data_IF_895876906554
#
_entry.id   IF_895876906554
#
_cell.length_a   1.000
_cell.length_b   1.000
_cell.length_c   1.000
_cell.angle_alpha   90.00
_cell.angle_beta   90.00
_cell.angle_gamma   90.00
#
_symmetry.space_group_name_H-M   'P 1'
#
loop_
_entity.id
_entity.type
_entity.pdbx_description
1 polymer ?
#
# COMPACT_ATOMS: atom_id res chain seq x y z
N UNK A 1 -13.19 -67.55 0.04
CA UNK A 1 -13.09 -67.61 1.07
C UNK A 1 -12.53 -66.09 1.89
N UNK A 2 -12.98 -64.56 0.67
CA UNK A 2 -12.60 -63.94 0.59
C UNK A 2 -13.55 -62.64 1.67
N UNK A 3 -14.50 -63.01 2.20
CA UNK A 3 -15.20 -62.46 2.38
C UNK A 3 -15.35 -61.55 4.10
N UNK A 4 -14.44 -62.40 5.21
CA UNK A 4 -14.73 -61.26 6.15
C UNK A 4 -13.33 -60.18 6.09
N UNK A 5 -12.44 -59.96 5.65
CA UNK A 5 -11.99 -58.96 4.62
C UNK A 5 -12.59 -57.77 4.46
N UNK A 6 -13.31 -58.29 3.18
CA UNK A 6 -14.40 -56.73 3.00
C UNK A 6 -15.44 -56.52 3.75
N UNK A 7 -15.76 -57.52 4.59
CA UNK A 7 -16.74 -56.93 5.45
C UNK A 7 -15.95 -55.58 7.09
N UNK A 8 -14.61 -55.99 7.51
CA UNK A 8 -13.78 -55.24 8.21
C UNK A 8 -13.60 -54.17 7.55
N UNK A 9 -13.72 -54.31 6.48
CA UNK A 9 -13.07 -52.44 5.55
C UNK A 9 -14.53 -51.61 5.62
N UNK A 10 -15.55 -52.33 5.42
CA UNK A 10 -16.91 -51.65 5.22
C UNK A 10 -17.07 -50.94 6.69
N UNK A 11 -17.17 -52.01 7.47
CA UNK A 11 -17.29 -51.38 9.20
C UNK A 11 -16.44 -50.48 9.70
N UNK A 12 -15.40 -50.57 9.43
CA UNK A 12 -14.38 -49.42 9.85
C UNK A 12 -14.86 -48.23 9.31
N UNK A 13 -14.77 -48.06 7.81
CA UNK A 13 -15.57 -47.25 7.22
C UNK A 13 -16.90 -46.58 7.64
N UNK A 14 -17.82 -47.56 8.20
CA UNK A 14 -19.14 -46.90 8.68
C UNK A 14 -18.69 -46.56 10.15
N UNK A 15 -18.03 -46.80 10.79
CA UNK A 15 -17.33 -46.41 12.14
C UNK A 15 -17.00 -45.19 12.15
N UNK A 16 -16.29 -44.40 11.21
CA UNK A 16 -15.67 -43.42 11.06
C UNK A 16 -16.21 -42.07 10.34
N UNK A 17 -17.33 -42.71 9.82
CA UNK A 17 -18.63 -41.65 9.23
C UNK A 17 -18.87 -40.57 10.21
N UNK A 18 -19.60 -40.97 10.71
CA UNK A 18 -20.66 -39.96 11.65
C UNK A 18 -19.47 -39.39 13.01
N UNK A 19 -18.02 -38.92 12.75
CA UNK A 19 -17.23 -38.40 13.58
C UNK A 19 -16.80 -37.31 12.61
N UNK A 20 -16.51 -37.62 11.42
CA UNK A 20 -16.47 -36.38 10.45
C UNK A 20 -17.11 -35.24 10.37
N UNK A 21 -18.79 -35.04 10.16
CA UNK A 21 -19.06 -34.21 10.25
C UNK A 21 -19.22 -33.05 11.82
N UNK A 22 -18.75 -34.11 12.82
CA UNK A 22 -18.98 -33.21 14.24
C UNK A 22 -17.76 -32.77 14.22
N UNK A 23 -16.38 -33.52 13.76
CA UNK A 23 -14.89 -32.55 13.47
C UNK A 23 -14.95 -31.20 12.72
N UNK A 24 -15.65 -31.36 11.44
CA UNK A 24 -15.87 -30.88 10.35
C UNK A 24 -16.45 -29.68 11.48
N UNK A 25 -17.43 -29.86 11.98
CA UNK A 25 -18.50 -28.49 12.62
C UNK A 25 -17.35 -27.82 13.68
N UNK A 26 -17.04 -28.19 14.33
CA UNK A 26 -15.93 -28.02 15.39
C UNK A 26 -15.06 -26.75 14.91
N UNK A 27 -14.35 -27.48 13.72
CA UNK A 27 -13.49 -26.81 13.36
C UNK A 27 -13.92 -25.49 12.61
N UNK A 28 -15.70 -25.79 11.77
CA UNK A 28 -16.12 -24.18 11.52
C UNK A 28 -16.45 -23.63 12.79
N UNK A 29 -16.53 -24.18 13.22
CA UNK A 29 -17.28 -23.25 14.98
C UNK A 29 -15.93 -22.39 15.51
N UNK A 30 -14.66 -23.12 15.26
CA UNK A 30 -13.39 -22.52 15.97
C UNK A 30 -13.26 -21.14 15.25
N UNK A 31 -13.35 -21.64 14.19
CA UNK A 31 -12.57 -20.14 12.89
C UNK A 31 -14.03 -19.26 12.88
N UNK A 32 -14.92 -19.01 12.90
CA UNK A 32 -15.86 -17.96 13.12
C UNK A 32 -16.12 -17.49 14.65
N UNK A 33 -15.73 -18.25 15.35
CA UNK A 33 -15.31 -17.72 17.22
C UNK A 33 -13.86 -17.13 16.90
N UNK A 34 -12.93 -17.61 16.23
CA UNK A 34 -12.17 -16.36 16.01
C UNK A 34 -11.69 -15.17 14.91
N UNK A 35 -12.78 -15.81 14.17
CA UNK A 35 -13.08 -14.19 13.59
C UNK A 35 -14.08 -13.30 14.00
N UNK A 36 -14.85 -13.53 14.75
CA UNK A 36 -15.55 -12.84 15.76
C UNK A 36 -15.31 -12.50 16.41
N UNK A 37 -13.71 -12.64 17.45
CA UNK A 37 -13.07 -12.51 18.42
C UNK A 37 -12.38 -11.08 17.43
N UNK A 38 -11.57 -11.54 16.63
CA UNK A 38 -10.58 -10.52 15.62
C UNK A 38 -11.63 -9.07 15.30
N UNK A 39 -13.20 -9.47 14.84
CA UNK A 39 -13.97 -8.30 14.40
C UNK A 39 -14.12 -7.49 15.20
N UNK A 40 -14.76 -8.42 16.55
CA UNK A 40 -15.00 -7.73 18.42
C UNK A 40 -13.39 -7.27 18.81
N UNK A 41 -12.44 -7.71 18.54
CA UNK A 41 -11.51 -6.38 18.82
C UNK A 41 -10.90 -5.60 17.67
N UNK A 42 -11.30 -5.40 16.61
CA UNK A 42 -11.26 -4.41 15.60
C UNK A 42 -12.87 -3.37 15.88
N UNK A 43 -13.69 -3.81 16.07
CA UNK A 43 -15.10 -2.90 16.85
C UNK A 43 -15.16 -2.89 18.17
N UNK A 44 -13.83 -3.25 18.76
CA UNK A 44 -13.96 -2.77 19.99
C UNK A 44 -13.84 -1.21 20.11
N UNK A 45 -14.98 -0.81 20.54
CA UNK A 45 -15.61 0.48 21.02
C UNK A 45 -14.37 1.76 21.03
N UNK A 46 -14.96 2.16 19.75
CA UNK A 46 -14.32 3.49 19.64
C UNK A 46 -14.66 4.68 20.16
N UNK A 47 -14.13 4.39 21.30
CA UNK A 47 -14.20 5.62 22.80
C UNK A 47 -12.96 5.44 23.77
N UNK A 48 -12.30 4.13 22.92
CA UNK A 48 -11.42 4.11 24.22
C UNK A 48 -9.84 3.73 23.04
N UNK A 49 -9.84 3.39 22.09
CA UNK A 49 -8.69 3.48 21.03
C UNK A 49 -7.98 5.01 21.27
N UNK A 50 -6.55 4.92 22.04
CA UNK A 50 -5.85 6.20 22.26
C UNK A 50 -5.74 6.84 21.16
N UNK A 51 -6.41 8.09 20.82
CA UNK A 51 -5.93 8.75 19.74
C UNK A 51 -4.71 9.01 19.32
N UNK A 52 -3.74 8.49 20.07
CA UNK A 52 -2.21 8.38 20.20
C UNK A 52 -1.28 7.37 19.21
N UNK A 53 -2.58 6.50 18.92
CA UNK A 53 -2.05 5.47 18.10
C UNK A 53 -1.89 5.78 16.28
N UNK A 54 -2.71 6.23 16.02
CA UNK A 54 -2.79 7.01 14.53
C UNK A 54 -2.07 8.26 14.66
N UNK A 55 -0.50 8.55 14.60
CA UNK A 55 0.40 9.23 14.85
C UNK A 55 -0.15 10.06 13.32
N UNK A 56 -1.04 11.43 13.45
CA UNK A 56 -0.82 12.05 12.21
C UNK A 56 0.20 12.63 11.67
N UNK A 57 0.15 11.82 10.17
CA UNK A 57 1.39 12.51 9.21
C UNK A 57 1.64 13.63 9.12
N UNK A 58 2.89 14.16 9.81
CA UNK A 58 3.20 14.95 9.88
C UNK A 58 3.31 16.00 8.35
N UNK A 59 3.00 15.37 7.45
CA UNK A 59 2.90 15.62 6.17
C UNK A 59 1.63 16.37 6.16
N UNK A 60 0.42 16.11 6.80
CA UNK A 60 -0.95 16.69 6.56
C UNK A 60 -1.13 16.83 5.23
N UNK A 61 -1.53 15.38 4.26
CA UNK A 61 -1.43 15.55 3.46
C UNK A 61 -3.17 16.22 2.40
N UNK A 62 -3.62 16.40 3.30
CA UNK A 62 -4.99 17.50 2.50
C UNK A 62 -4.48 19.02 2.41
N UNK A 63 -3.80 19.65 3.13
CA UNK A 63 -3.35 20.44 3.01
C UNK A 63 -2.28 21.03 2.27
N UNK A 64 -1.42 19.73 2.20
CA UNK A 64 -0.06 19.92 1.65
C UNK A 64 -0.23 20.02 0.29
N UNK A 65 -1.20 18.98 -0.23
CA UNK A 65 -1.40 18.55 -1.49
C UNK A 65 -2.20 19.99 -1.99
N UNK A 66 -3.01 20.91 -1.33
CA UNK A 66 -3.63 21.60 -1.68
C UNK A 66 -2.65 23.16 -2.26
N UNK A 67 -1.49 22.55 -1.74
CA UNK A 67 -0.30 23.68 -2.17
C UNK A 67 0.05 23.82 -3.44
N UNK A 68 -0.09 22.17 -3.84
CA UNK A 68 0.67 21.91 -5.34
C UNK A 68 -0.05 22.81 -6.54
N UNK A 69 -1.60 23.16 -6.15
CA UNK A 69 -2.51 23.76 -6.97
C UNK A 69 -1.90 25.60 -7.42
N UNK A 70 -1.08 25.55 -6.70
CA UNK A 70 0.07 26.72 -6.83
C UNK A 70 0.95 27.05 -8.08
N UNK A 71 1.67 25.38 -8.74
CA UNK A 71 2.12 24.77 -9.38
C UNK A 71 1.55 24.74 -10.76
N UNK A 72 1.96 25.38 -12.45
CA UNK A 72 1.24 24.84 -13.08
C UNK A 72 1.07 23.79 -13.58
N UNK A 73 -0.55 23.27 -13.92
CA UNK A 73 -0.85 22.06 -13.91
C UNK A 73 -0.19 21.20 -14.84
N UNK A 74 -0.35 19.81 -14.08
CA UNK A 74 0.72 18.90 -14.74
C UNK A 74 0.50 17.40 -13.98
N UNK A 75 1.54 16.65 -14.98
CA UNK A 75 0.98 14.86 -14.26
C UNK A 75 1.88 14.92 -12.68
N UNK A 76 1.29 14.39 -11.69
CA UNK A 76 2.51 14.42 -10.86
C UNK A 76 2.37 12.58 -10.72
N UNK A 77 3.69 12.36 -10.40
CA UNK A 77 4.12 10.86 -9.88
C UNK A 77 4.29 10.82 -8.25
N UNK A 78 3.47 9.62 -7.55
CA UNK A 78 3.69 9.69 -6.15
C UNK A 78 3.08 8.33 -6.07
N UNK A 79 3.89 7.80 -4.87
CA UNK A 79 3.32 7.00 -3.92
C UNK A 79 1.50 6.97 -3.85
N UNK A 80 1.02 5.59 -4.10
CA UNK A 80 -0.18 5.56 -4.42
C UNK A 80 -1.40 5.82 -3.03
N UNK A 81 -0.72 6.11 -2.04
CA UNK A 81 -1.54 6.64 -0.65
C UNK A 81 -1.37 8.19 -1.03
N UNK A 82 -0.38 8.84 -1.61
CA UNK A 82 -0.68 10.35 -1.99
C UNK A 82 -1.73 10.78 -2.88
N UNK A 83 -1.81 10.02 -4.10
CA UNK A 83 -2.64 10.23 -5.36
C UNK A 83 -4.22 10.87 -4.95
N UNK A 84 -5.00 10.24 -4.05
CA UNK A 84 -6.22 10.82 -3.71
C UNK A 84 -6.17 12.29 -3.44
N UNK A 85 -5.44 12.49 -2.61
CA UNK A 85 -5.37 13.83 -1.81
C UNK A 85 -5.06 14.76 -3.17
N UNK A 86 -4.49 14.36 -3.96
CA UNK A 86 -3.98 15.31 -5.22
C UNK A 86 -4.85 15.88 -5.69
N UNK A 87 -5.87 14.52 -6.47
CA UNK A 87 -6.89 14.71 -7.26
C UNK A 87 -8.02 15.09 -6.38
N UNK A 88 -8.36 15.65 -5.58
CA UNK A 88 -9.55 16.15 -4.11
C UNK A 88 -9.33 17.38 -4.17
N UNK A 89 -7.66 17.78 -4.29
CA UNK A 89 -7.53 19.15 -3.73
C UNK A 89 -6.91 20.56 -4.83
N UNK A 90 -6.47 19.35 -6.17
CA UNK A 90 -5.74 20.06 -7.34
C UNK A 90 -6.83 19.70 -8.12
N UNK A 91 -5.78 20.84 -9.18
CA UNK A 91 -6.60 20.82 -11.00
C UNK A 91 -5.37 19.23 -11.16
N UNK A 92 -4.10 18.78 -10.88
CA UNK A 92 -3.25 18.04 -11.60
C UNK A 92 -3.91 16.90 -11.64
N UNK A 93 -3.15 15.97 -12.44
CA UNK A 93 -3.38 14.35 -12.91
C UNK A 93 -2.64 13.62 -12.15
N UNK A 94 -3.01 12.45 -11.63
CA UNK A 94 -1.88 11.63 -10.72
C UNK A 94 -1.66 10.35 -12.02
N UNK A 95 -0.94 9.71 -11.65
CA UNK A 95 -0.09 8.62 -12.48
C UNK A 95 -0.93 7.35 -11.95
N UNK A 96 -1.34 7.26 -10.38
CA UNK A 96 -1.93 5.84 -10.20
C UNK A 96 -2.81 6.22 -8.60
N UNK A 97 -3.57 5.67 -8.40
CA UNK A 97 -4.01 5.84 -7.06
C UNK A 97 -4.34 4.11 -6.75
N UNK A 98 -4.29 3.76 -5.33
CA UNK A 98 -4.60 2.91 -4.93
C UNK A 98 -6.02 1.70 -5.27
N UNK A 99 -6.49 2.44 -6.77
CA UNK A 99 -7.95 2.18 -7.55
C UNK A 99 -7.28 0.66 -8.03
N UNK A 100 -7.67 -0.56 -8.03
CA UNK A 100 -7.65 -1.50 -8.78
C UNK A 100 -7.76 -1.67 -9.98
N UNK A 101 -8.92 -0.76 -10.62
CA UNK A 101 -8.99 -0.62 -12.23
C UNK A 101 -7.61 -0.20 -13.07
N UNK A 102 -6.35 0.65 -12.08
CA UNK A 102 -5.48 1.35 -12.71
C UNK A 102 -3.91 0.34 -11.97
N UNK A 103 -4.14 -1.03 -12.72
CA UNK A 103 -3.60 -2.13 -12.08
C UNK A 103 -2.14 -2.07 -13.12
N UNK A 104 -1.79 -1.74 -14.53
CA UNK A 104 -0.85 -1.58 -14.85
C UNK A 104 -0.34 -0.34 -14.72
N UNK A 105 -0.64 0.71 -14.65
CA UNK A 105 -0.26 2.00 -13.70
C UNK A 105 0.35 2.34 -12.19
N UNK A 106 -0.53 1.61 -11.12
CA UNK A 106 0.01 0.92 -9.65
C UNK A 106 1.04 0.11 -10.15
N UNK A 107 1.40 -1.10 -10.55
CA UNK A 107 2.28 -1.71 -10.73
C UNK A 107 3.54 -0.85 -11.31
N UNK A 108 4.06 0.22 -12.06
CA UNK A 108 4.77 0.63 -12.63
C UNK A 108 5.17 2.15 -11.81
N UNK A 109 4.30 2.37 -11.04
CA UNK A 109 4.46 3.47 -9.84
C UNK A 109 5.22 2.74 -8.79
N UNK A 110 4.69 1.68 -8.22
CA UNK A 110 5.23 0.71 -7.18
C UNK A 110 6.88 0.33 -7.89
N UNK A 111 6.82 -0.39 -9.08
CA UNK A 111 8.19 -0.60 -9.66
C UNK A 111 9.05 0.68 -9.66
N UNK A 112 8.49 1.81 -9.91
CA UNK A 112 9.65 2.53 -9.84
C UNK A 112 10.13 2.96 -8.86
N UNK A 113 9.62 2.84 -7.78
CA UNK A 113 10.45 3.28 -6.12
C UNK A 113 11.47 2.20 -5.60
N UNK A 114 10.58 1.24 -6.47
CA UNK A 114 11.93 -0.26 -6.01
C UNK A 114 13.11 -0.39 -6.75
N UNK A 115 13.10 0.39 -7.84
CA UNK A 115 14.50 0.73 -8.81
C UNK A 115 15.22 1.46 -8.76
N UNK A 116 16.59 1.52 -9.34
CA UNK A 116 17.45 2.76 -9.34
C UNK A 116 16.65 3.78 -10.04
N UNK A 117 17.46 4.87 -9.80
CA UNK A 117 16.69 6.29 -10.37
C UNK A 117 16.63 6.24 -11.11
N UNK A 118 18.02 5.67 -12.41
CA UNK A 118 18.01 5.88 -13.95
C UNK A 118 16.54 4.97 -14.53
N UNK A 119 16.48 4.20 -13.51
CA UNK A 119 15.00 2.95 -14.29
C UNK A 119 13.63 3.98 -14.30
N UNK A 120 13.82 4.46 -13.18
CA UNK A 120 12.54 5.24 -12.49
C UNK A 120 12.34 6.35 -13.07
N UNK A 121 13.79 6.93 -13.76
CA UNK A 121 13.40 8.36 -14.81
C UNK A 121 12.74 7.84 -16.09
N UNK A 122 13.03 6.46 -16.69
CA UNK A 122 12.59 6.33 -17.94
C UNK A 122 10.89 5.86 -17.46
N UNK A 123 10.70 5.60 -16.59
CA UNK A 123 8.91 4.92 -16.37
C UNK A 123 8.50 6.35 -16.10
N UNK A 124 9.02 7.28 -14.90
CA UNK A 124 8.37 8.87 -15.12
C UNK A 124 8.12 9.32 -16.51
N UNK A 125 9.15 9.52 -16.95
CA UNK A 125 8.98 9.78 -18.25
C UNK A 125 7.90 8.65 -19.29
N UNK A 126 7.83 7.94 -19.16
CA UNK A 126 6.92 7.00 -20.05
C UNK A 126 5.71 7.95 -19.78
N UNK A 127 5.05 7.77 -18.80
CA UNK A 127 3.93 8.90 -17.87
C UNK A 127 3.97 10.36 -18.22
N UNK A 128 5.07 11.11 -18.88
CA UNK A 128 5.24 12.14 -18.97
C UNK A 128 4.89 12.99 -17.76
N UNK A 129 5.44 12.48 -16.50
CA UNK A 129 5.44 13.23 -15.18
C UNK A 129 6.13 14.17 -14.92
N UNK A 130 5.44 15.28 -14.86
CA UNK A 130 6.29 16.58 -14.60
C UNK A 130 6.36 17.37 -13.46
N UNK A 131 6.09 16.30 -12.38
CA UNK A 131 6.28 15.96 -10.43
C UNK A 131 6.03 15.26 -10.21
N UNK A 132 7.14 15.09 -9.25
CA UNK A 132 7.50 13.86 -7.83
C UNK A 132 6.66 14.11 -6.79
N UNK A 133 6.20 14.16 -6.12
CA UNK A 133 5.60 14.16 -4.10
C UNK A 133 6.18 12.64 -3.69
N UNK A 134 6.32 13.20 -2.51
CA UNK A 134 6.64 12.02 -1.58
C UNK A 134 6.17 12.46 -0.12
N UNK A 135 5.83 12.10 0.43
CA UNK A 135 5.60 12.05 1.81
C UNK A 135 6.63 11.02 2.52
N UNK A 136 7.64 11.47 4.01
CA UNK A 136 8.95 10.61 4.01
C UNK A 136 8.28 9.76 5.05
N UNK A 137 6.79 10.33 6.06
CA UNK A 137 6.54 9.56 7.43
C UNK A 137 5.30 8.97 7.12
N UNK A 138 5.02 8.66 5.93
CA UNK A 138 3.85 7.48 5.54
C UNK A 138 4.88 6.41 5.16
N UNK A 139 3.85 5.51 5.54
CA UNK A 139 4.22 4.09 5.46
C UNK A 139 4.86 3.26 4.33
N UNK A 140 4.27 3.74 2.89
CA UNK A 140 4.31 3.77 1.99
C UNK A 140 5.95 3.48 0.92
N UNK A 141 6.76 4.86 1.09
CA UNK A 141 7.91 4.96 0.54
C UNK A 141 8.72 4.07 0.96
N UNK A 142 8.68 3.93 3.02
CA UNK A 142 9.31 3.24 3.45
C UNK A 142 9.66 1.73 3.35
N UNK A 143 8.22 1.28 3.21
CA UNK A 143 7.91 -0.20 1.97
C UNK A 143 8.97 -0.52 1.27
N UNK A 144 8.30 0.88 0.23
CA UNK A 144 9.16 0.72 -1.09
C UNK A 144 10.94 0.65 -0.98
N UNK A 145 11.21 1.91 0.16
CA UNK A 145 12.94 1.84 0.71
C UNK A 145 13.37 0.24 0.77
N UNK A 146 12.50 -0.44 2.08
CA UNK A 146 13.07 -1.88 2.27
C UNK A 146 12.82 -2.65 1.46
N UNK A 147 12.27 -2.52 0.58
CA UNK A 147 11.80 -3.61 -0.04
C UNK A 147 12.80 -3.44 -1.38
N UNK A 148 13.36 -2.28 -2.27
CA UNK A 148 14.53 -1.85 -3.13
C UNK A 148 15.67 -1.68 -2.58
N UNK A 149 16.37 -2.03 -1.34
CA UNK A 149 17.25 -1.77 -0.72
C UNK A 149 17.85 -0.19 -0.98
N UNK A 150 19.10 0.17 -0.07
CA UNK A 150 19.73 1.32 0.14
C UNK A 150 19.87 2.06 -1.27
N UNK A 151 20.07 0.84 -2.54
CA UNK A 151 20.39 2.04 -3.85
C UNK A 151 18.84 2.09 -4.75
N UNK A 152 17.91 1.90 -4.63
CA UNK A 152 16.10 1.94 -4.66
C UNK A 152 15.97 3.39 -4.64
N UNK A 153 15.41 3.94 -6.02
CA UNK A 153 14.58 5.24 -5.67
C UNK A 153 14.13 5.70 -4.55
N UNK A 154 13.10 4.97 -3.93
CA UNK A 154 12.60 5.50 -2.54
C UNK A 154 13.65 5.38 -1.58
N UNK A 155 14.65 4.98 -1.58
CA UNK A 155 15.63 5.28 -0.87
C UNK A 155 16.40 6.14 -0.80
N UNK A 156 16.83 6.29 -1.90
CA UNK A 156 17.98 8.01 -2.20
C UNK A 156 16.93 8.78 -1.94
N UNK A 157 15.55 8.98 -2.09
CA UNK A 157 14.62 9.94 -1.94
C UNK A 157 14.84 10.49 -0.25
N UNK A 158 14.11 9.40 0.41
CA UNK A 158 14.13 9.36 1.81
C UNK A 158 15.57 9.84 2.73
N UNK A 159 16.58 9.29 1.95
CA UNK A 159 17.76 9.93 2.45
C UNK A 159 18.11 11.10 1.66
N UNK A 160 17.37 12.30 1.57
CA UNK A 160 17.51 13.59 0.66
C UNK A 160 18.88 13.44 -0.42
N UNK A 161 19.31 12.38 -1.03
CA UNK A 161 19.94 12.15 -1.97
C UNK A 161 19.00 11.93 -3.47
N UNK A 162 18.23 12.91 -3.84
CA UNK A 162 17.82 12.87 -5.32
C UNK A 162 18.84 13.30 -5.86
N UNK A 163 18.30 12.20 -7.38
CA UNK A 163 18.95 12.02 -8.31
C UNK A 163 18.78 13.85 -8.84
N UNK A 164 20.14 13.75 -10.17
CA UNK A 164 20.17 15.39 -10.47
C UNK A 164 18.94 15.63 -11.74
N UNK A 165 18.28 14.98 -11.90
CA UNK A 165 17.21 15.33 -12.28
C UNK A 165 15.97 15.67 -12.37
N UNK A 166 15.73 16.11 -10.72
CA UNK A 166 15.02 16.31 -9.68
C UNK A 166 14.95 17.51 -8.96
N UNK A 167 14.49 18.06 -9.28
CA UNK A 167 14.63 19.70 -8.77
C UNK A 167 13.70 19.86 -8.06
N UNK A 168 14.19 19.85 -6.45
CA UNK A 168 13.44 20.56 -5.22
C UNK A 168 12.32 21.41 -5.86
N UNK A 169 11.12 21.29 -5.48
CA UNK A 169 10.60 22.82 -4.86
C UNK A 169 9.78 23.09 -3.46
N UNK A 170 9.92 24.45 -3.32
CA UNK A 170 9.65 24.79 -2.20
C UNK A 170 8.11 25.28 -2.07
N UNK A 171 7.26 24.46 -1.69
CA UNK A 171 5.49 24.84 -1.78
C UNK A 171 5.42 25.56 -0.95
N UNK A 172 6.30 25.54 0.28
CA UNK A 172 5.38 26.03 1.67
C UNK A 172 4.98 25.01 2.57
N UNK A 173 4.86 23.60 2.07
CA UNK A 173 4.41 22.56 2.92
C UNK A 173 5.20 22.07 3.87
N UNK A 174 5.11 21.29 4.98
CA UNK A 174 5.63 20.93 5.96
C UNK A 174 7.25 19.84 4.70
N UNK A 175 8.34 20.08 5.82
CA UNK A 175 9.49 19.40 5.44
C UNK A 175 9.28 18.29 4.70
N UNK A 176 8.75 17.63 5.66
CA UNK A 176 8.42 15.80 5.23
C UNK A 176 7.70 15.76 3.95
N UNK A 177 6.56 16.63 3.59
CA UNK A 177 5.83 16.33 2.23
C UNK A 177 6.63 17.00 0.91
N UNK A 178 7.53 16.64 0.99
CA UNK A 178 8.61 16.85 -0.54
C UNK A 178 8.04 16.69 -1.55
N UNK A 179 8.70 18.01 -2.73
CA UNK A 179 7.93 17.96 -4.07
C UNK A 179 9.47 18.54 -4.71
N UNK A 180 9.21 17.53 -5.98
CA UNK A 180 10.28 18.05 -7.14
C UNK A 180 9.61 17.71 -8.07
N UNK A 181 10.02 18.95 -9.15
CA UNK A 181 10.01 19.01 -10.77
C UNK A 181 10.92 18.16 -11.42
N UNK A 182 10.24 17.45 -12.11
CA UNK A 182 11.43 16.30 -13.11
C UNK A 182 11.90 16.70 -14.13
N UNK A 183 13.04 16.59 -14.66
CA UNK A 183 13.74 17.80 -15.73
C UNK A 183 14.17 16.43 -16.78
N UNK A 184 14.06 17.57 -18.20
CA UNK A 184 14.30 16.48 -19.23
C UNK A 184 15.83 16.19 -19.02
#
# INVERSE_FOLDING_TARGET
RALPRVAVGVATILALLPMAPVALAQNFASTQAAEHRLSAQVRGDGRDAPASLIAESSCKLQDSAARLDKLPRGTVFAPLDIGPSVLLETGHSVIATGHHRAEAAMHDVIGAFLVKPEVSRTILRSYGADYLVLCDDLAEPDIYARRGGSRSFAARLLADDAPHWLEKLETGAPASFRVWRVRD
#
